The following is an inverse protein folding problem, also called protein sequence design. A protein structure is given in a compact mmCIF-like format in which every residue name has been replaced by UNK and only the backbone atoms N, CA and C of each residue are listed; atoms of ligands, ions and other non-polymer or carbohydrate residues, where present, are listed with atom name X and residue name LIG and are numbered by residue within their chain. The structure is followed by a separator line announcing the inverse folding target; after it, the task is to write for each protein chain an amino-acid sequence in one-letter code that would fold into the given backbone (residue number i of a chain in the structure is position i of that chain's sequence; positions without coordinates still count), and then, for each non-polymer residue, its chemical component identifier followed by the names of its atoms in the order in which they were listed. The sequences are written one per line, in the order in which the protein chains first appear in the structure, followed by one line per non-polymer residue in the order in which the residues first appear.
data_IF_596823711998
#
_entry.id   IF_596823711998
#
_cell.length_a   1.000
_cell.length_b   1.000
_cell.length_c   1.000
_cell.angle_alpha   90.00
_cell.angle_beta   90.00
_cell.angle_gamma   90.00
#
_symmetry.space_group_name_H-M   'P 1'
#
loop_
_entity.id
_entity.type
_entity.pdbx_description
1 polymer ?
#
# COMPACT_ATOMS: atom_id res chain seq x y z
N UNK A 1 31.43 22.38 -7.24
CA UNK A 1 30.88 22.55 -6.56
C UNK A 1 29.59 22.62 -6.77
N UNK A 2 28.18 22.51 -6.18
CA UNK A 2 27.08 22.07 -6.59
C UNK A 2 25.95 22.55 -5.73
N UNK A 3 25.17 24.05 -5.96
CA UNK A 3 24.69 24.47 -4.57
C UNK A 3 23.47 25.04 -5.26
N UNK A 4 22.62 26.01 -4.57
CA UNK A 4 21.85 26.60 -4.30
C UNK A 4 20.18 25.63 -4.25
N UNK A 5 18.92 26.15 -4.33
CA UNK A 5 17.36 25.76 -4.25
C UNK A 5 16.87 24.90 -5.75
N UNK A 6 17.40 24.99 -6.88
CA UNK A 6 16.87 24.61 -7.84
C UNK A 6 17.04 23.34 -8.15
N UNK A 7 16.29 22.69 -9.02
CA UNK A 7 17.33 21.42 -9.40
C UNK A 7 17.98 21.86 -10.76
N UNK A 8 19.04 20.62 -10.70
CA UNK A 8 20.24 20.81 -11.31
C UNK A 8 20.66 19.29 -11.58
N UNK A 9 20.95 19.30 -12.98
CA UNK A 9 21.48 17.91 -13.59
C UNK A 9 22.98 17.82 -13.72
N UNK A 10 23.76 16.44 -13.12
CA UNK A 10 24.98 16.51 -13.89
C UNK A 10 25.26 14.99 -14.78
N UNK A 11 25.94 15.46 -16.02
CA UNK A 11 26.24 14.41 -16.41
C UNK A 11 27.78 14.37 -16.98
N UNK A 12 28.64 13.32 -16.91
CA UNK A 12 29.64 13.21 -17.05
C UNK A 12 30.17 12.20 -18.15
N UNK A 13 30.63 12.71 -19.27
CA UNK A 13 31.24 12.07 -20.23
C UNK A 13 32.01 10.14 -19.74
N UNK A 14 32.06 9.55 -20.53
CA UNK A 14 32.05 7.87 -20.12
C UNK A 14 33.82 7.69 -19.91
N UNK A 15 33.81 7.19 -18.62
CA UNK A 15 35.35 7.36 -18.37
C UNK A 15 35.69 8.12 -17.35
N UNK A 16 35.17 9.15 -17.39
CA UNK A 16 35.41 10.33 -16.70
C UNK A 16 35.40 9.91 -14.75
N UNK A 17 36.09 10.84 -14.51
CA UNK A 17 36.11 10.38 -12.36
C UNK A 17 36.79 11.88 -12.42
N UNK A 18 35.41 12.11 -11.60
CA UNK A 18 35.98 13.50 -10.70
C UNK A 18 36.39 13.31 -9.48
N UNK A 19 37.69 14.01 -8.84
CA UNK A 19 38.63 14.26 -7.83
C UNK A 19 37.53 14.61 -6.69
N UNK A 20 36.52 15.70 -6.62
CA UNK A 20 36.41 16.00 -5.89
C UNK A 20 34.79 16.25 -6.05
N UNK A 21 33.91 16.45 -5.18
CA UNK A 21 32.51 16.31 -5.69
C UNK A 21 31.33 17.12 -4.39
N UNK A 22 31.71 18.66 -4.17
CA UNK A 22 30.68 19.16 -3.04
C UNK A 22 28.99 19.26 -3.55
N UNK A 23 28.41 19.07 -2.86
CA UNK A 23 27.02 19.43 -2.76
C UNK A 23 26.81 19.94 -1.45
N UNK A 24 25.95 21.49 -1.96
CA UNK A 24 25.49 21.85 -1.00
C UNK A 24 24.36 22.84 -1.28
N UNK A 25 23.25 22.28 -2.04
CA UNK A 25 22.21 22.60 -2.13
C UNK A 25 21.43 22.87 -1.19
N UNK A 26 20.72 24.49 -0.81
CA UNK A 26 19.82 24.55 0.28
C UNK A 26 18.38 23.73 -0.18
N UNK A 27 18.00 23.41 -1.79
CA UNK A 27 16.67 22.83 -1.92
C UNK A 27 17.05 22.40 -3.40
N UNK A 28 15.65 21.81 -3.47
CA UNK A 28 16.25 20.96 -5.22
C UNK A 28 16.85 19.20 -5.33
N UNK A 29 16.88 19.15 -6.15
CA UNK A 29 17.81 17.51 -6.22
C UNK A 29 18.71 17.95 -7.22
N UNK A 30 19.67 17.29 -7.06
CA UNK A 30 21.10 17.01 -7.90
C UNK A 30 20.48 15.57 -9.06
N UNK A 31 19.76 16.14 -10.37
CA UNK A 31 19.57 14.83 -11.10
C UNK A 31 20.67 14.09 -11.37
N UNK A 32 20.99 13.12 -11.49
CA UNK A 32 22.31 12.38 -12.39
C UNK A 32 21.71 11.82 -13.90
N UNK A 33 22.10 11.98 -14.69
CA UNK A 33 21.73 12.05 -16.14
C UNK A 33 22.90 10.69 -16.81
N UNK A 34 23.65 10.65 -15.92
CA UNK A 34 25.04 9.34 -15.89
C UNK A 34 25.16 8.67 -14.83
N UNK A 35 26.27 7.57 -14.65
CA UNK A 35 26.78 7.37 -13.34
C UNK A 35 28.19 8.15 -13.28
N UNK A 36 28.47 8.24 -11.58
CA UNK A 36 29.20 9.24 -11.61
C UNK A 36 30.25 8.21 -10.66
N UNK A 37 31.75 8.60 -10.90
CA UNK A 37 33.04 8.58 -9.91
C UNK A 37 33.52 9.38 -9.30
N UNK A 38 33.54 9.35 -7.74
CA UNK A 38 34.53 10.36 -7.27
C UNK A 38 35.52 9.63 -6.74
N UNK A 39 37.03 10.20 -6.99
CA UNK A 39 37.91 9.27 -6.56
C UNK A 39 38.76 9.84 -5.64
N UNK A 40 38.55 11.50 -4.73
CA UNK A 40 38.93 11.53 -3.58
C UNK A 40 38.26 11.83 -2.55
N UNK A 41 36.97 12.83 -2.58
CA UNK A 41 36.27 13.37 -1.62
C UNK A 41 34.77 13.55 -2.08
N UNK A 42 34.02 12.92 -1.70
CA UNK A 42 32.30 13.56 -1.81
C UNK A 42 31.91 13.67 -0.54
N UNK A 43 31.56 15.75 -0.54
CA UNK A 43 31.30 16.51 0.37
C UNK A 43 29.64 16.59 0.19
N UNK A 44 28.72 16.36 1.25
CA UNK A 44 27.22 16.58 1.36
C UNK A 44 27.43 17.64 2.33
N UNK A 45 27.15 19.06 2.31
CA UNK A 45 27.13 19.41 3.57
C UNK A 45 25.71 19.89 3.80
N UNK A 46 24.95 19.53 2.71
CA UNK A 46 23.22 19.75 1.96
C UNK A 46 22.87 18.90 1.23
N UNK A 47 21.70 18.58 0.56
CA UNK A 47 21.17 18.10 -0.47
C UNK A 47 20.94 17.01 -0.93
N UNK A 48 19.99 17.05 -1.70
CA UNK A 48 19.75 15.14 -2.06
C UNK A 48 20.11 15.40 -3.81
N UNK A 49 20.88 13.84 -3.70
CA UNK A 49 21.21 13.62 -4.88
C UNK A 49 20.12 12.42 -5.26
N UNK A 50 19.41 12.51 -6.44
CA UNK A 50 18.39 11.41 -7.59
C UNK A 50 19.29 11.28 -8.50
N UNK A 51 19.18 9.78 -8.06
CA UNK A 51 20.43 9.10 -8.88
C UNK A 51 20.27 8.44 -10.28
N UNK A 52 18.34 8.53 -10.46
CA UNK A 52 17.44 7.86 -11.59
C UNK A 52 17.88 6.58 -12.47
N UNK A 53 18.22 5.64 -11.54
CA UNK A 53 18.86 4.49 -11.80
C UNK A 53 20.73 4.68 -12.10
N UNK A 54 20.71 5.74 -11.79
CA UNK A 54 22.19 5.56 -12.31
C UNK A 54 23.42 5.53 -10.66
N UNK A 55 24.80 5.20 -11.20
CA UNK A 55 25.33 4.77 -10.08
C UNK A 55 26.27 6.22 -9.41
N UNK A 56 26.22 6.09 -8.25
CA UNK A 56 27.21 7.08 -7.80
C UNK A 56 28.26 5.92 -6.50
N UNK A 57 29.31 6.53 -7.22
CA UNK A 57 30.32 5.61 -6.67
C UNK A 57 31.23 6.46 -6.35
N UNK A 58 32.08 6.27 -4.87
CA UNK A 58 33.32 6.77 -4.05
C UNK A 58 34.44 6.10 -3.95
N UNK A 59 35.45 6.42 -4.45
CA UNK A 59 36.28 5.47 -4.35
C UNK A 59 36.60 4.83 -6.11
N UNK A 60 37.81 4.98 -6.20
CA UNK A 60 38.43 3.76 -8.00
C UNK A 60 38.50 2.42 -7.51
N UNK A 61 38.98 2.39 -6.51
CA UNK A 61 39.70 0.81 -5.95
C UNK A 61 39.84 0.73 -4.05
N UNK A 62 40.25 -0.45 -3.97
CA UNK A 62 40.79 -0.83 -2.52
C UNK A 62 41.54 0.11 -1.85
N UNK A 63 42.87 0.54 -3.05
CA UNK A 63 43.44 1.36 -2.62
C UNK A 63 43.50 2.73 -2.28
N UNK A 64 42.69 3.46 -3.41
CA UNK A 64 41.84 4.49 -3.49
C UNK A 64 40.58 4.92 -3.18
N UNK A 65 39.87 4.46 -1.99
CA UNK A 65 38.59 3.95 -0.91
C UNK A 65 37.68 5.61 -1.45
N UNK A 66 38.20 6.88 -1.19
CA UNK A 66 37.36 7.67 -1.18
C UNK A 66 37.01 8.31 0.18
N UNK A 67 36.67 9.42 0.39
CA UNK A 67 36.10 10.09 1.90
C UNK A 67 35.02 10.59 1.69
N UNK A 68 33.84 10.02 2.41
CA UNK A 68 32.24 10.77 2.79
C UNK A 68 32.68 11.70 3.84
N UNK A 69 33.24 13.07 3.51
CA UNK A 69 32.43 14.17 4.13
C UNK A 69 30.97 14.68 4.26
N UNK A 70 30.57 14.44 5.45
CA UNK A 70 29.06 14.20 5.46
C UNK A 70 28.36 14.88 6.73
N UNK A 71 27.29 16.16 6.61
CA UNK A 71 26.61 17.00 7.10
C UNK A 71 25.05 16.32 7.15
N UNK A 72 24.79 16.84 5.71
CA UNK A 72 23.27 16.28 5.52
C UNK A 72 22.76 16.24 4.19
N UNK A 73 21.71 15.19 4.02
CA UNK A 73 20.89 15.14 2.42
C UNK A 73 21.04 13.70 2.45
N UNK A 74 20.44 13.09 1.01
CA UNK A 74 20.10 11.76 0.86
C UNK A 74 20.46 12.00 -0.36
N UNK A 75 21.23 10.34 -0.88
CA UNK A 75 21.29 9.69 -2.38
C UNK A 75 20.19 8.69 -2.29
N UNK A 76 19.36 8.99 -2.92
CA UNK A 76 17.72 8.36 -3.41
C UNK A 76 18.33 7.72 -4.72
N UNK A 77 18.70 6.27 -4.37
CA UNK A 77 19.38 5.35 -5.41
C UNK A 77 20.44 4.76 -5.08
N UNK A 78 21.34 4.17 -5.87
CA UNK A 78 22.87 3.50 -5.51
C UNK A 78 23.92 3.75 -4.90
N UNK A 79 24.35 3.50 -4.10
CA UNK A 79 25.35 4.41 -3.55
C UNK A 79 27.02 2.95 -3.78
N UNK A 80 27.82 2.86 -4.44
CA UNK A 80 28.66 1.98 -4.21
C UNK A 80 29.96 2.77 -3.44
N UNK A 81 30.72 2.32 -2.55
CA UNK A 81 31.76 2.76 -1.96
C UNK A 81 33.17 1.92 -1.58
N UNK A 82 34.58 2.38 -2.00
CA UNK A 82 35.46 1.49 -1.95
C UNK A 82 36.16 0.93 -0.22
N UNK A 83 36.42 -0.20 0.07
CA UNK A 83 36.96 -0.77 1.21
C UNK A 83 38.46 -0.53 0.72
N UNK A 84 39.08 -0.82 1.88
CA UNK A 84 40.78 -0.87 1.66
C UNK A 84 40.75 -2.38 3.13
N UNK A 85 41.52 -2.68 3.14
CA UNK A 85 42.02 -4.14 4.47
C UNK A 85 41.71 -3.66 5.65
N UNK A 86 42.11 -2.28 5.89
CA UNK A 86 42.18 -1.68 6.99
C UNK A 86 40.68 -0.07 7.52
N UNK A 87 39.78 -0.43 7.11
CA UNK A 87 38.19 0.21 6.80
C UNK A 87 38.46 1.26 8.30
N UNK A 88 37.38 2.38 8.69
CA UNK A 88 37.61 2.78 9.87
C UNK A 88 36.67 2.14 10.70
N UNK A 89 36.82 2.24 12.26
CA UNK A 89 36.60 1.15 13.15
C UNK A 89 34.78 1.69 13.16
N UNK A 90 34.50 2.73 13.22
CA UNK A 90 33.45 3.13 13.11
C UNK A 90 32.83 4.55 12.13
N UNK A 91 31.68 4.63 12.22
CA UNK A 91 31.01 5.67 11.18
C UNK A 91 31.06 5.86 9.42
N UNK A 92 30.79 4.56 9.42
CA UNK A 92 31.09 4.08 7.96
C UNK A 92 29.70 4.52 7.37
N UNK A 93 29.17 5.63 6.74
CA UNK A 93 27.92 5.97 6.41
C UNK A 93 27.71 5.73 5.28
N UNK A 94 26.80 4.94 4.75
CA UNK A 94 25.65 5.42 3.19
C UNK A 94 24.37 6.24 3.83
N UNK A 95 24.28 7.31 3.37
CA UNK A 95 23.01 8.37 3.54
C UNK A 95 22.45 8.40 2.28
N UNK A 96 21.51 6.95 1.79
CA UNK A 96 20.84 6.24 1.03
C UNK A 96 19.31 6.44 1.62
N UNK A 97 18.54 6.43 0.64
CA UNK A 97 17.46 6.54 0.66
C UNK A 97 16.64 6.30 -0.83
N UNK A 98 14.98 6.21 0.05
CA UNK A 98 14.04 6.25 -1.25
C UNK A 98 12.97 7.24 -2.00
N UNK A 99 13.34 7.42 -2.60
CA UNK A 99 12.61 8.95 -3.73
C UNK A 99 10.84 8.48 -3.72
N UNK A 100 10.70 7.30 -3.16
CA UNK A 100 9.38 6.57 -3.00
C UNK A 100 9.35 5.57 -2.32
N UNK A 101 8.88 5.90 -0.92
CA UNK A 101 8.63 4.53 -0.02
C UNK A 101 6.58 4.73 -0.59
N UNK A 102 6.34 3.76 -0.81
CA UNK A 102 4.87 3.28 -1.02
C UNK A 102 4.11 3.61 0.03
N UNK A 103 3.76 4.95 0.66
CA UNK A 103 2.49 4.81 1.37
C UNK A 103 1.31 4.14 0.62
N UNK A 104 0.64 3.27 0.74
CA UNK A 104 -0.33 2.68 -0.05
C UNK A 104 -1.38 3.22 0.63
N UNK A 105 -1.35 3.80 1.69
CA UNK A 105 -2.87 4.44 2.08
C UNK A 105 -3.16 5.65 1.54
N UNK A 106 -1.56 6.53 1.35
CA UNK A 106 -2.27 8.05 1.07
C UNK A 106 -1.72 8.24 -0.24
N UNK A 107 -0.99 7.52 -0.91
CA UNK A 107 -0.29 7.45 -2.47
C UNK A 107 1.00 8.61 -2.37
N UNK A 108 1.24 8.95 -1.48
CA UNK A 108 2.14 10.27 -0.34
C UNK A 108 3.31 9.63 -0.63
N UNK A 109 4.07 10.30 -2.07
CA UNK A 109 5.37 9.70 -2.05
C UNK A 109 6.14 10.65 -1.22
N UNK A 110 6.42 10.47 0.11
CA UNK A 110 7.60 10.90 0.90
C UNK A 110 8.74 10.45 0.61
N UNK A 111 9.82 11.26 0.30
CA UNK A 111 11.48 10.45 0.24
C UNK A 111 11.62 10.48 1.69
N UNK A 112 12.25 9.36 1.86
CA UNK A 112 12.51 8.61 2.81
C UNK A 112 14.32 8.77 3.03
N UNK A 113 14.85 9.39 4.53
CA UNK A 113 16.05 9.36 4.61
C UNK A 113 16.40 8.14 5.15
N UNK A 114 17.10 7.05 5.01
CA UNK A 114 17.19 5.59 5.66
C UNK A 114 19.00 5.57 5.40
N UNK A 115 19.27 6.15 6.57
CA UNK A 115 20.96 5.79 6.30
C UNK A 115 21.19 4.57 7.05
N UNK A 116 22.46 3.94 6.34
CA UNK A 116 22.96 2.88 6.99
C UNK A 116 24.49 2.62 7.14
N UNK A 117 25.06 2.70 8.85
CA UNK A 117 26.24 2.60 9.06
C UNK A 117 27.22 0.56 9.05
N UNK A 118 28.21 0.74 7.70
CA UNK A 118 28.58 -0.20 8.23
C UNK A 118 30.00 -0.85 8.92
N UNK A 119 30.45 -0.81 10.64
CA UNK A 119 31.48 -0.31 10.75
C UNK A 119 32.33 -1.88 11.14
N UNK A 120 33.43 -1.65 11.33
CA UNK A 120 34.53 -3.06 11.56
C UNK A 120 35.13 -2.79 12.73
N UNK A 121 34.80 -3.25 14.06
CA UNK A 121 35.10 -2.09 15.34
C UNK A 121 36.43 -3.69 15.86
N UNK A 122 36.18 -4.79 15.74
CA UNK A 122 37.08 -5.71 16.22
C UNK A 122 37.96 -6.59 14.95
N UNK A 123 37.22 -6.85 14.19
CA UNK A 123 38.15 -7.94 12.59
C UNK A 123 37.98 -7.21 11.91
N UNK A 124 39.08 -6.97 10.73
CA UNK A 124 39.25 -6.25 9.52
C UNK A 124 38.91 -6.74 8.32
N UNK A 125 38.38 -6.55 7.22
CA UNK A 125 38.56 -7.63 6.15
C UNK A 125 39.68 -8.28 5.91
N UNK A 126 40.01 -8.98 5.32
CA UNK A 126 41.00 -9.92 4.60
C UNK A 126 41.71 -9.76 3.72
N UNK A 127 40.46 -9.41 2.77
CA UNK A 127 40.44 -8.52 1.05
C UNK A 127 39.33 -7.26 1.21
N UNK A 128 40.53 -6.31 0.22
CA UNK A 128 39.93 -5.50 0.19
C UNK A 128 39.06 -4.90 -1.09
N UNK A 129 37.88 -4.36 -1.34
CA UNK A 129 36.99 -4.32 -2.63
C UNK A 129 35.50 -3.10 -2.39
N UNK A 130 35.01 -3.15 -2.42
CA UNK A 130 33.36 -2.37 -2.79
C UNK A 130 32.22 -2.63 -2.20
N UNK A 131 31.55 -2.24 -1.75
CA UNK A 131 30.25 -2.38 -1.21
C UNK A 131 29.23 -1.21 -1.92
N UNK A 132 28.10 -2.36 -2.64
CA UNK A 132 27.26 -1.22 -2.99
C UNK A 132 26.13 -1.35 -2.16
N UNK A 133 25.40 -0.29 -1.50
CA UNK A 133 23.84 -0.74 -1.42
C UNK A 133 22.92 0.38 -1.71
N UNK A 134 21.95 0.22 -1.75
CA UNK A 134 20.76 0.59 -1.91
C UNK A 134 19.50 0.79 -0.96
N UNK A 135 18.28 1.09 -0.89
CA UNK A 135 16.89 0.94 -0.32
C UNK A 135 16.38 0.48 -1.39
N UNK A 136 15.08 -0.93 -0.59
CA UNK A 136 14.81 -1.54 -2.28
C UNK A 136 13.20 -1.16 -1.32
N UNK A 137 12.36 -0.78 -2.05
CA UNK A 137 10.77 -0.36 -1.47
C UNK A 137 9.86 -1.14 -2.06
N UNK A 138 10.64 -2.80 -1.59
CA UNK A 138 9.54 -3.61 -1.44
C UNK A 138 9.57 -5.00 -0.16
N UNK A 139 8.49 -4.93 -0.28
CA UNK A 139 7.89 -6.13 1.05
C UNK A 139 8.78 -6.78 1.21
N UNK A 140 9.14 -7.27 2.70
CA UNK A 140 9.77 -8.13 2.93
C UNK A 140 9.41 -9.96 2.51
N UNK A 141 7.88 -9.42 2.97
CA UNK A 141 7.43 -11.04 2.70
C UNK A 141 6.90 -11.53 4.22
N UNK A 142 6.87 -12.81 4.11
CA UNK A 142 6.64 -13.28 5.27
C UNK A 142 7.51 -12.62 6.79
N UNK A 143 7.22 -12.58 7.57
CA UNK A 143 7.97 -13.07 8.69
C UNK A 143 8.27 -14.29 8.88
N UNK A 144 9.62 -14.69 10.10
CA UNK A 144 10.31 -15.64 10.17
C UNK A 144 9.73 -16.66 11.09
N UNK A 145 9.61 -17.92 10.63
CA UNK A 145 8.60 -18.68 11.61
C UNK A 145 9.11 -18.95 13.23
N UNK A 146 8.84 -18.65 13.92
CA UNK A 146 9.24 -18.83 15.63
C UNK A 146 10.38 -17.93 15.70
N UNK A 147 11.02 -17.20 15.33
CA UNK A 147 12.31 -16.69 15.65
C UNK A 147 12.11 -15.37 16.54
N UNK A 148 12.81 -15.80 17.80
CA UNK A 148 13.05 -14.98 18.96
C UNK A 148 14.34 -14.32 19.12
N UNK A 149 13.90 -12.92 19.57
CA UNK A 149 14.69 -12.30 19.68
C UNK A 149 15.19 -12.19 21.62
N UNK A 150 16.00 -12.29 21.40
CA UNK A 150 16.17 -12.97 23.35
C UNK A 150 16.18 -11.14 24.10
N UNK A 151 15.89 -11.41 25.39
CA UNK A 151 16.11 -10.45 26.13
C UNK A 151 17.37 -9.22 26.20
N UNK A 152 17.51 -8.20 25.91
CA UNK A 152 18.27 -7.49 26.27
C UNK A 152 17.90 -5.89 26.54
N UNK A 153 18.59 -6.07 27.57
CA UNK A 153 18.64 -4.40 28.53
C UNK A 153 17.31 -4.05 28.22
N UNK A 154 16.39 -4.58 29.33
CA UNK A 154 14.63 -4.56 29.86
C UNK A 154 13.66 -4.36 28.51
N UNK A 155 13.72 -4.76 28.04
CA UNK A 155 13.04 -4.84 26.51
C UNK A 155 11.89 -6.11 26.35
N UNK A 156 12.77 -7.09 27.07
CA UNK A 156 11.89 -8.09 27.21
C UNK A 156 12.37 -9.42 26.08
N UNK A 157 12.38 -10.30 26.26
CA UNK A 157 12.45 -11.46 25.13
C UNK A 157 11.09 -11.34 24.29
N UNK A 158 11.01 -11.19 22.94
CA UNK A 158 9.94 -11.16 21.75
C UNK A 158 10.14 -12.06 21.15
N UNK A 159 9.08 -13.02 19.95
CA UNK A 159 8.98 -13.39 18.51
C UNK A 159 8.72 -12.29 18.21
N UNK A 160 9.36 -12.67 16.50
CA UNK A 160 9.22 -11.30 15.60
C UNK A 160 7.75 -12.29 14.88
N UNK A 161 6.81 -11.74 14.91
CA UNK A 161 5.53 -11.47 14.39
C UNK A 161 5.39 -10.88 12.98
N UNK A 162 6.11 -9.58 12.77
CA UNK A 162 6.21 -9.03 12.03
C UNK A 162 7.19 -8.29 10.79
N UNK A 163 7.16 -8.27 9.69
CA UNK A 163 8.36 -7.38 9.20
C UNK A 163 8.14 -6.60 8.45
N UNK A 164 8.74 -5.78 7.97
CA UNK A 164 8.34 -4.11 6.92
C UNK A 164 7.93 -4.48 5.88
N UNK A 165 6.63 -3.83 5.24
CA UNK A 165 6.12 -4.15 3.87
C UNK A 165 6.85 -2.79 3.31
N UNK A 166 7.31 -1.91 3.99
CA UNK A 166 7.86 -0.48 3.42
C UNK A 166 9.29 -0.85 2.27
N UNK A 167 9.73 -2.09 3.19
CA UNK A 167 11.53 -1.92 2.10
C UNK A 167 12.38 -2.59 3.04
N UNK A 168 13.52 -2.81 2.77
CA UNK A 168 15.02 -3.66 2.99
C UNK A 168 16.40 -2.76 2.45
N UNK A 169 17.11 -2.72 3.29
CA UNK A 169 18.34 -2.12 2.66
C UNK A 169 18.99 -3.56 1.76
N UNK A 170 20.18 -3.06 0.90
CA UNK A 170 20.71 -4.62 -0.26
C UNK A 170 21.85 -4.16 -0.21
N UNK A 171 22.48 -4.67 0.31
CA UNK A 171 24.67 -4.40 0.43
C UNK A 171 24.99 -6.04 -0.50
N UNK A 172 25.49 -5.44 -1.57
CA UNK A 172 26.21 -5.99 -2.37
C UNK A 172 27.80 -5.91 -2.94
N UNK A 173 28.78 -7.31 -2.20
CA UNK A 173 30.02 -7.20 -1.67
C UNK A 173 30.74 -7.57 -3.26
N UNK A 174 31.36 -6.83 -3.78
CA UNK A 174 32.62 -7.13 -4.93
C UNK A 174 34.17 -7.19 -4.51
N UNK A 175 34.95 -8.13 -4.30
CA UNK A 175 36.17 -8.33 -3.54
C UNK A 175 36.30 -8.13 -2.21
N UNK A 176 35.06 -7.56 -2.19
CA UNK A 176 35.11 -7.46 -0.18
C UNK A 176 34.76 -8.65 0.75
N UNK A 177 35.92 -9.38 1.46
CA UNK A 177 35.27 -10.03 2.10
C UNK A 177 36.37 -10.40 3.71
N UNK A 178 36.05 -11.24 4.79
CA UNK A 178 36.43 -11.94 5.90
C UNK A 178 35.83 -10.30 7.00
N UNK A 179 36.66 -10.20 7.88
CA UNK A 179 36.13 -9.57 9.10
C UNK A 179 34.86 -9.68 9.62
N UNK A 180 34.28 -9.03 10.57
CA UNK A 180 33.81 -8.89 11.32
C UNK A 180 32.97 -7.45 11.43
N UNK A 181 31.90 -7.03 11.13
CA UNK A 181 31.17 -5.89 10.96
C UNK A 181 30.10 -5.67 12.16
N UNK A 182 29.39 -4.57 12.25
CA UNK A 182 28.05 -4.03 12.96
C UNK A 182 27.46 -3.81 11.94
N UNK A 183 26.02 -3.38 12.02
CA UNK A 183 25.33 -2.78 11.04
C UNK A 183 24.50 -2.34 11.83
N UNK A 184 24.01 -0.33 11.42
CA UNK A 184 23.17 0.31 11.86
C UNK A 184 22.45 0.76 10.94
N UNK A 185 20.45 0.56 11.29
CA UNK A 185 20.25 0.83 10.20
C UNK A 185 18.79 2.31 10.71
N UNK A 186 18.82 2.83 10.03
CA UNK A 186 17.69 3.93 10.75
C UNK A 186 16.20 4.01 9.31
N UNK A 187 15.18 3.11 9.78
CA UNK A 187 14.20 3.32 9.04
C UNK A 187 13.42 4.86 9.13
N UNK A 188 13.78 6.24 9.17
CA UNK A 188 13.36 7.05 9.29
C UNK A 188 11.79 7.22 8.29
N UNK A 189 11.29 7.63 8.56
CA UNK A 189 10.06 7.98 8.38
C UNK A 189 8.78 6.16 7.98
N UNK A 190 9.66 5.19 8.61
CA UNK A 190 8.13 4.29 8.42
C UNK A 190 7.60 4.34 9.50
N UNK A 191 6.10 4.33 8.45
CA UNK A 191 4.81 4.50 9.58
C UNK A 191 4.30 3.29 10.88
N UNK A 192 5.06 2.20 10.37
CA UNK A 192 4.59 0.44 11.06
C UNK A 192 5.17 0.56 12.76
N UNK A 193 6.23 1.72 12.93
CA UNK A 193 6.82 1.23 14.18
C UNK A 193 5.87 2.03 15.49
N UNK A 194 5.80 1.29 15.94
CA UNK A 194 4.68 1.65 17.35
C UNK A 194 5.47 1.61 18.69
N UNK A 195 6.98 0.25 19.05
CA UNK A 195 7.47 0.24 19.92
C UNK A 195 8.99 -0.44 19.83
N UNK A 196 9.92 0.52 19.79
CA UNK A 196 11.30 0.26 19.44
C UNK A 196 11.81 -0.77 20.63
N UNK A 197 11.27 -1.36 21.46
CA UNK A 197 11.75 -2.38 22.28
C UNK A 197 11.21 -3.99 21.59
N UNK A 198 10.36 -3.65 20.69
CA UNK A 198 9.55 -5.09 20.21
C UNK A 198 10.85 -4.96 18.36
N UNK A 199 11.32 -3.78 18.19
CA UNK A 199 12.34 -3.54 16.89
C UNK A 199 13.44 -4.59 16.59
N UNK A 200 14.24 -5.05 15.57
CA UNK A 200 15.27 -5.81 15.22
C UNK A 200 15.51 -5.55 13.82
N UNK A 201 16.78 -5.70 13.69
CA UNK A 201 17.31 -6.02 11.97
C UNK A 201 17.14 -7.02 11.90
N UNK A 202 16.55 -7.47 10.32
CA UNK A 202 17.01 -9.02 9.98
C UNK A 202 17.74 -8.90 9.05
N UNK A 203 18.14 -10.30 8.89
CA UNK A 203 19.34 -10.11 7.31
C UNK A 203 18.78 -11.49 6.46
N UNK A 204 18.42 -11.30 5.04
CA UNK A 204 18.20 -12.70 4.29
C UNK A 204 19.17 -12.66 3.47
N UNK A 205 20.07 -14.04 2.95
CA UNK A 205 20.26 -14.56 1.43
C UNK A 205 19.57 -15.01 0.03
N UNK A 206 19.88 -13.63 -0.95
CA UNK A 206 18.86 -14.11 -2.03
C UNK A 206 17.74 -13.86 -1.72
N UNK A 207 16.82 -14.94 -2.16
CA UNK A 207 15.43 -15.44 -1.95
C UNK A 207 15.10 -16.07 -0.84
N UNK A 208 16.08 -16.48 0.27
CA UNK A 208 15.82 -17.20 1.52
C UNK A 208 15.02 -16.56 2.75
N UNK A 209 14.98 -17.19 3.73
CA UNK A 209 14.07 -16.80 4.58
C UNK A 209 14.74 -15.37 5.60
N UNK A 210 14.40 -14.92 6.14
CA UNK A 210 14.48 -13.96 6.45
C UNK A 210 15.15 -14.31 8.29
N UNK A 211 16.43 -13.83 8.52
CA UNK A 211 16.87 -14.66 9.58
C UNK A 211 17.95 -13.45 10.70
N UNK A 212 18.37 -14.00 11.76
CA UNK A 212 19.25 -13.25 12.33
C UNK A 212 20.26 -13.22 12.24
N UNK A 213 21.38 -12.64 12.24
CA UNK A 213 22.03 -12.15 11.94
C UNK A 213 23.52 -11.44 13.28
N UNK A 214 24.55 -11.86 14.10
CA UNK A 214 25.08 -11.13 14.98
C UNK A 214 24.21 -11.22 16.13
N UNK A 215 24.55 -9.88 17.01
CA UNK A 215 24.24 -9.82 18.33
C UNK A 215 23.09 -8.78 18.21
N UNK A 216 21.81 -8.87 18.51
CA UNK A 216 20.56 -7.63 18.84
C UNK A 216 21.43 -6.72 19.50
N UNK A 217 21.17 -5.56 19.60
CA UNK A 217 21.63 -4.70 20.05
C UNK A 217 20.11 -3.91 20.37
N UNK A 218 19.63 -3.27 21.96
CA UNK A 218 18.75 -2.90 22.01
C UNK A 218 18.70 -1.31 21.20
N UNK A 219 17.17 -1.16 20.52
CA UNK A 219 17.02 0.18 19.45
C UNK A 219 17.37 0.99 20.12
N UNK A 220 17.51 2.50 19.79
CA UNK A 220 18.08 3.44 20.53
C UNK A 220 17.04 4.76 19.36
N UNK A 221 16.92 6.07 19.96
CA UNK A 221 16.17 6.90 18.84
C UNK A 221 14.87 7.37 19.34
N UNK A 222 14.06 7.72 18.38
CA UNK A 222 12.42 7.51 18.67
C UNK A 222 11.73 6.81 17.70
N UNK A 223 10.24 6.78 18.16
CA UNK A 223 9.62 5.92 16.94
C UNK A 223 9.54 6.55 15.55
N UNK A 224 9.70 7.73 15.10
CA UNK A 224 9.72 8.40 13.87
C UNK A 224 11.42 8.52 13.56
N UNK A 225 12.16 8.43 13.96
CA UNK A 225 13.99 8.22 14.12
C UNK A 225 14.08 7.62 14.72
N UNK A 226 13.49 6.04 14.43
CA UNK A 226 14.44 4.63 14.94
C UNK A 226 15.99 4.41 14.85
N UNK A 227 16.83 3.93 15.57
CA UNK A 227 17.94 3.72 15.14
C UNK A 227 18.23 2.14 15.69
N UNK A 228 18.62 1.13 14.78
CA UNK A 228 18.74 -0.06 15.02
C UNK A 228 19.93 -1.16 15.37
N UNK A 229 20.69 -1.54 15.82
CA UNK A 229 21.91 -1.99 15.40
C UNK A 229 21.81 -3.60 15.75
N UNK A 230 22.85 -4.23 14.76
CA UNK A 230 23.54 -5.40 14.97
C UNK A 230 24.82 -5.50 15.32
N UNK A 231 25.37 -6.19 16.05
CA UNK A 231 27.05 -6.23 16.04
C UNK A 231 27.60 -8.05 16.13
N UNK A 232 28.78 -8.05 15.64
CA UNK A 232 29.46 -9.21 15.58
C UNK A 232 28.96 -9.70 14.37
N UNK A 233 28.92 -9.14 13.15
CA UNK A 233 28.27 -10.26 11.81
C UNK A 233 29.27 -10.42 11.10
N UNK A 234 29.54 -11.86 11.34
CA UNK A 234 30.77 -12.72 10.39
C UNK A 234 30.44 -13.37 9.18
N UNK A 235 28.91 -13.25 8.46
CA UNK A 235 28.34 -13.50 7.38
C UNK A 235 28.29 -12.51 6.76
N UNK A 236 28.95 -12.88 5.16
CA UNK A 236 28.85 -11.91 3.93
C UNK A 236 27.61 -10.86 4.16
N UNK A 237 27.57 -9.20 3.08
CA UNK A 237 26.84 -8.86 2.77
C UNK A 237 25.48 -9.20 2.00
N UNK A 238 24.59 -8.92 2.05
CA UNK A 238 23.15 -9.28 1.95
C UNK A 238 22.36 -8.22 1.98
N UNK A 239 20.76 -8.59 1.93
CA UNK A 239 19.79 -7.92 2.21
C UNK A 239 19.40 -7.92 3.38
N UNK A 240 18.84 -6.89 4.26
CA UNK A 240 18.71 -6.62 5.60
C UNK A 240 18.00 -5.94 6.05
N UNK A 241 16.60 -5.84 6.51
CA UNK A 241 15.46 -5.41 7.00
C UNK A 241 15.03 -5.27 8.26
N UNK A 242 13.68 -4.66 8.80
CA UNK A 242 13.24 -4.45 9.97
C UNK A 242 12.40 -5.79 10.58
N UNK A 243 12.35 -6.40 11.76
CA UNK A 243 11.57 -6.90 12.07
C UNK A 243 11.12 -6.44 13.34
N UNK A 244 9.21 -7.13 13.62
CA UNK A 244 8.72 -6.49 14.81
C UNK A 244 8.00 -7.52 15.41
N UNK A 245 7.94 -7.30 16.83
CA UNK A 245 7.09 -7.95 17.85
C UNK A 245 5.28 -7.33 17.69
N UNK A 246 4.68 -8.44 18.87
CA UNK A 246 3.37 -8.05 18.03
C UNK A 246 2.90 -6.36 18.53
N UNK A 247 3.70 -5.68 18.60
CA UNK A 247 3.31 -4.03 18.99
C UNK A 247 3.86 -3.00 18.07
N UNK A 248 4.42 -3.87 16.96
CA UNK A 248 4.70 -3.65 15.71
C UNK A 248 3.57 -4.27 14.62
N UNK A 249 2.29 -4.41 14.62
CA UNK A 249 1.73 -4.78 13.87
C UNK A 249 1.59 -4.08 12.54
N UNK A 250 1.93 -5.04 11.22
CA UNK A 250 1.26 -4.43 10.08
C UNK A 250 -0.33 -3.89 9.93
N UNK A 251 -0.15 -2.86 8.74
CA UNK A 251 -1.92 -3.05 8.30
C UNK A 251 -1.99 -4.46 7.61
N UNK A 252 -3.24 -4.82 7.56
CA UNK A 252 -3.31 -5.84 6.28
C UNK A 252 -3.63 -5.69 5.39
N UNK A 253 -2.38 -6.82 4.72
CA UNK A 253 -2.55 -7.10 3.57
C UNK A 253 -3.38 -7.64 2.17
N UNK A 254 -4.48 -6.34 1.84
CA UNK A 254 -5.38 -7.01 1.21
C UNK A 254 -4.62 -7.19 -0.22
N UNK A 255 -4.47 -8.58 -0.67
CA UNK A 255 -3.77 -9.22 -1.65
C UNK A 255 -5.08 -9.05 -3.39
N UNK A 256 -5.84 -9.05 -3.09
CA UNK A 256 -7.01 -8.98 -3.96
C UNK A 256 -8.46 -8.55 -3.18
N UNK A 257 -8.98 -7.97 -4.35
CA UNK A 257 -10.60 -7.71 -4.18
C UNK A 257 -11.19 -7.51 -5.55
N UNK A 258 -12.20 -8.29 -5.85
CA UNK A 258 -12.96 -8.99 -6.99
C UNK A 258 -14.41 -9.04 -6.89
N UNK A 259 -15.10 -8.41 -7.83
CA UNK A 259 -16.28 -8.10 -8.32
C UNK A 259 -16.91 -8.79 -9.68
N UNK A 260 -17.42 -9.85 -9.84
CA UNK A 260 -17.89 -10.41 -10.32
C UNK A 260 -19.57 -10.47 -10.65
N UNK A 261 -20.05 -10.04 -11.83
CA UNK A 261 -21.95 -10.25 -11.94
C UNK A 261 -22.39 -11.74 -13.16
N UNK A 262 -23.41 -12.46 -12.07
CA UNK A 262 -23.46 -13.54 -12.42
C UNK A 262 -24.66 -14.00 -11.92
N UNK A 263 -25.52 -14.37 -12.44
CA UNK A 263 -27.49 -14.53 -12.10
C UNK A 263 -27.64 -13.49 -11.80
N UNK A 264 -27.93 -12.62 -12.17
CA UNK A 264 -28.35 -11.40 -11.58
C UNK A 264 -27.86 -10.83 -10.11
N UNK A 265 -26.78 -11.25 -9.98
CA UNK A 265 -25.86 -11.06 -8.48
C UNK A 265 -24.52 -10.26 -8.80
N UNK A 266 -24.30 -9.89 -7.79
CA UNK A 266 -22.75 -9.62 -7.60
C UNK A 266 -21.95 -10.29 -6.78
N UNK A 267 -21.32 -11.08 -7.18
CA UNK A 267 -20.22 -11.80 -6.26
C UNK A 267 -18.75 -11.32 -5.72
N UNK A 268 -18.92 -10.72 -5.01
CA UNK A 268 -17.58 -10.05 -4.20
C UNK A 268 -16.82 -11.20 -3.69
N UNK A 269 -15.24 -11.15 -4.31
CA UNK A 269 -14.31 -12.07 -3.16
C UNK A 269 -13.28 -11.30 -2.86
N UNK A 270 -12.46 -11.52 -1.92
CA UNK A 270 -11.22 -11.03 -1.56
C UNK A 270 -10.51 -12.00 -0.76
N UNK A 271 -9.41 -11.13 -0.72
CA UNK A 271 -7.96 -12.41 0.23
C UNK A 271 -7.17 -11.47 0.55
N UNK A 272 -7.04 -11.55 1.89
CA UNK A 272 -5.88 -10.81 3.18
C UNK A 272 -4.86 -12.12 2.92
N UNK A 273 -3.35 -11.16 3.14
CA UNK A 273 -2.22 -11.84 3.27
C UNK A 273 -1.94 -12.25 4.98
N UNK A 274 -2.81 -11.27 5.34
CA UNK A 274 -2.46 -11.04 7.00
C UNK A 274 -3.50 -10.41 7.43
N UNK A 275 -4.05 -10.69 8.85
CA UNK A 275 -4.92 -9.56 9.44
C UNK A 275 -4.35 -9.64 10.55
N UNK A 276 -4.91 -8.27 11.21
CA UNK A 276 -4.21 -7.80 13.00
C UNK A 276 -4.88 -6.77 13.33
N UNK A 277 -5.47 -7.39 14.64
CA UNK A 277 -6.66 -6.84 14.82
C UNK A 277 -7.89 -5.97 13.95
N UNK A 278 -8.30 -6.82 12.66
CA UNK A 278 -9.15 -7.04 12.19
C UNK A 278 -10.57 -6.77 12.93
N UNK A 279 -11.74 -6.34 13.19
CA UNK A 279 -12.66 -6.61 13.46
C UNK A 279 -13.64 -7.03 12.08
N UNK A 280 -13.97 -6.43 11.42
CA UNK A 280 -15.03 -6.39 10.45
C UNK A 280 -14.51 -5.61 9.33
N UNK A 281 -14.40 -6.71 8.36
CA UNK A 281 -15.16 -5.57 6.51
C UNK A 281 -16.37 -5.22 6.43
N UNK A 282 -16.30 -3.85 6.37
CA UNK A 282 -17.95 -2.79 5.79
C UNK A 282 -17.60 -3.07 3.95
N UNK A 283 -18.60 -3.99 3.07
CA UNK A 283 -18.53 -3.80 1.83
C UNK A 283 -20.02 -2.75 1.71
N UNK A 284 -19.12 -1.84 0.71
CA UNK A 284 -19.59 -0.63 0.16
C UNK A 284 -19.91 -0.41 -1.29
N UNK A 285 -21.11 -0.19 -2.10
CA UNK A 285 -21.38 -0.08 -3.11
C UNK A 285 -21.49 1.23 -3.51
N UNK A 286 -21.80 1.68 -5.28
CA UNK A 286 -21.68 2.76 -5.59
C UNK A 286 -22.02 3.13 -6.79
N UNK A 287 -23.02 4.19 -7.41
CA UNK A 287 -23.05 4.15 -8.95
C UNK A 287 -21.78 4.98 -9.60
N UNK A 288 -21.22 5.82 -8.67
CA UNK A 288 -19.55 6.64 -9.28
C UNK A 288 -18.87 7.16 -8.64
N UNK A 289 -18.70 5.74 -7.68
CA UNK A 289 -17.26 5.77 -6.66
C UNK A 289 -16.97 6.85 -5.98
N UNK A 290 -18.00 7.45 -5.76
CA UNK A 290 -18.17 9.12 -4.90
C UNK A 290 -19.15 8.45 -3.82
N UNK A 291 -20.29 8.61 -3.94
CA UNK A 291 -21.26 8.40 -2.89
C UNK A 291 -21.37 7.02 -2.47
N UNK A 292 -21.44 6.15 -1.39
CA UNK A 292 -21.32 5.05 -1.44
C UNK A 292 -22.42 4.44 -0.36
N UNK A 293 -23.36 3.21 -0.40
CA UNK A 293 -24.07 2.29 0.20
C UNK A 293 -23.58 1.41 1.17
N UNK A 294 -23.59 1.12 2.21
CA UNK A 294 -23.14 -0.22 2.95
C UNK A 294 -23.89 -0.97 2.72
N UNK A 295 -23.59 -2.02 2.14
CA UNK A 295 -24.56 -3.01 1.24
C UNK A 295 -23.98 -4.68 2.81
N UNK A 296 -23.28 -4.83 3.45
CA UNK A 296 -22.84 -5.62 4.44
C UNK A 296 -21.96 -5.87 4.97
N UNK A 297 -21.27 -6.31 6.20
CA UNK A 297 -20.67 -6.68 7.28
C UNK A 297 -20.28 -7.68 7.38
N UNK A 298 -18.51 -8.22 7.24
CA UNK A 298 -18.26 -9.66 7.12
C UNK A 298 -16.74 -9.37 8.12
N UNK A 299 -17.62 -10.28 9.42
CA UNK A 299 -16.30 -10.16 10.63
C UNK A 299 -14.96 -10.86 9.78
N UNK A 300 -13.91 -9.84 10.38
CA UNK A 300 -12.62 -10.43 10.28
C UNK A 300 -11.91 -11.17 11.02
N UNK A 301 -10.47 -12.04 10.86
CA UNK A 301 -10.43 -13.21 11.77
C UNK A 301 -9.70 -12.68 13.05
N UNK A 302 -10.07 -11.33 13.44
CA UNK A 302 -9.53 -10.16 14.51
C UNK A 302 -7.67 -10.35 14.31
N UNK A 303 -7.03 -11.90 13.88
CA UNK A 303 -5.51 -11.80 13.73
C UNK A 303 -5.25 -13.35 12.96
N UNK A 304 -4.41 -13.52 11.85
CA UNK A 304 -4.45 -14.33 11.51
C UNK A 304 -2.80 -14.20 10.23
N UNK A 305 -2.15 -15.35 10.57
CA UNK A 305 -0.65 -15.13 9.60
C UNK A 305 -1.00 -15.81 7.85
N UNK A 306 -2.10 -16.30 8.09
CA UNK A 306 -2.50 -17.23 6.54
C UNK A 306 -3.31 -16.53 5.62
N UNK A 307 -3.01 -16.34 4.22
CA UNK A 307 -4.19 -15.96 3.48
C UNK A 307 -5.68 -16.43 3.87
N UNK A 308 -6.52 -15.70 4.24
CA UNK A 308 -7.65 -15.90 3.90
C UNK A 308 -8.61 -15.30 3.03
N UNK A 309 -9.52 -15.94 2.82
CA UNK A 309 -9.85 -16.33 1.31
C UNK A 309 -11.61 -15.63 2.00
N UNK A 310 -12.50 -14.43 1.55
CA UNK A 310 -13.56 -13.94 1.51
C UNK A 310 -14.62 -14.01 0.64
N UNK A 311 -15.93 -13.99 0.58
CA UNK A 311 -16.62 -13.90 -0.11
C UNK A 311 -17.99 -13.32 0.62
N UNK A 312 -18.98 -12.28 -0.60
CA UNK A 312 -19.89 -11.56 -0.09
C UNK A 312 -20.55 -11.73 -1.79
N UNK A 313 -22.34 -11.83 -1.36
CA UNK A 313 -23.33 -11.71 -2.64
C UNK A 313 -23.97 -10.72 -2.39
N UNK A 314 -23.82 -9.51 -3.41
CA UNK A 314 -24.73 -8.06 -3.44
C UNK A 314 -25.51 -9.05 -4.56
N UNK A 315 -27.21 -9.11 -3.44
CA UNK A 315 -28.79 -9.83 -4.15
C UNK A 315 -28.86 -8.59 -5.53
N UNK A 316 -28.89 -7.76 -4.89
CA UNK A 316 -29.95 -6.22 -5.41
C UNK A 316 -29.08 -5.76 -5.97
N UNK A 317 -27.76 -5.72 -6.95
CA UNK A 317 -26.85 -5.04 -7.85
C UNK A 317 -27.78 -3.72 -8.36
N UNK A 318 -27.01 -2.35 -8.39
CA UNK A 318 -27.02 -1.91 -8.94
C UNK A 318 -27.13 -1.82 -10.38
N UNK A 319 -28.31 -1.31 -11.44
CA UNK A 319 -28.21 -1.42 -13.26
C UNK A 319 -26.78 -0.84 -13.84
N UNK A 320 -26.48 -1.61 -14.73
CA UNK A 320 -25.57 -0.46 -15.53
C UNK A 320 -23.85 -0.83 -14.78
N UNK A 321 -22.55 0.29 -14.93
CA UNK A 321 -21.43 -0.23 -13.96
C UNK A 321 -22.15 0.17 -12.54
N UNK A 322 -21.70 -1.02 -11.68
CA UNK A 322 -21.75 -0.67 -10.11
C UNK A 322 -20.34 -0.37 -9.68
N UNK A 323 -20.12 0.22 -8.80
CA UNK A 323 -18.41 0.21 -7.87
C UNK A 323 -18.89 -0.40 -6.58
N UNK A 324 -17.45 -0.91 -6.35
CA UNK A 324 -17.72 -2.03 -4.80
C UNK A 324 -16.47 -1.44 -4.54
N UNK A 325 -16.48 -1.24 -2.99
CA UNK A 325 -14.93 -1.21 -2.09
C UNK A 325 -14.99 -2.19 -0.97
N UNK A 326 -13.94 -2.42 -0.14
CA UNK A 326 -14.04 -3.03 1.46
C UNK A 326 -13.42 -1.68 1.63
N UNK A 327 -14.59 -1.58 2.78
CA UNK A 327 -13.41 -1.00 4.47
C UNK A 327 -13.15 -1.81 5.55
N UNK A 328 -12.14 -1.87 5.80
CA UNK A 328 -11.65 -3.00 6.60
C UNK A 328 -11.75 -1.90 8.10
N UNK A 329 -12.25 -1.98 9.30
CA UNK A 329 -12.39 -1.39 10.17
C UNK A 329 -11.41 -2.39 11.39
N UNK A 330 -10.65 -2.03 12.32
CA UNK A 330 -9.64 -2.65 13.46
C UNK A 330 -10.54 -2.60 14.70
N UNK A 331 -10.31 -3.06 15.63
CA UNK A 331 -11.02 -2.94 16.99
C UNK A 331 -10.72 -2.26 17.64
N UNK A 332 -9.81 -1.36 17.25
CA UNK A 332 -9.65 0.33 18.11
C UNK A 332 -10.48 0.93 17.16
N UNK A 333 -11.59 0.84 16.30
CA UNK A 333 -12.15 2.07 15.27
C UNK A 333 -11.80 2.23 14.20
N UNK A 334 -10.06 2.15 14.03
CA UNK A 334 -9.49 2.91 12.23
C UNK A 334 -10.16 2.29 11.76
N UNK A 335 -9.72 2.60 10.51
CA UNK A 335 -10.15 1.69 9.20
C UNK A 335 -8.86 2.34 7.91
N UNK A 336 -9.50 1.15 6.77
CA UNK A 336 -8.39 1.64 5.59
C UNK A 336 -9.26 0.98 4.31
N UNK A 337 -9.30 1.46 2.99
CA UNK A 337 -10.35 1.58 1.96
C UNK A 337 -9.42 0.85 1.10
N UNK A 338 -9.98 -0.26 0.63
CA UNK A 338 -9.87 -0.73 -0.94
C UNK A 338 -9.91 0.16 -1.90
N UNK A 339 -9.26 0.12 -3.15
CA UNK A 339 -9.55 0.80 -4.49
C UNK A 339 -10.92 0.18 -4.89
N UNK A 340 -11.71 1.11 -5.63
CA UNK A 340 -12.94 0.54 -6.15
C UNK A 340 -12.58 -0.51 -7.60
N UNK A 341 -13.22 -1.61 -7.28
CA UNK A 341 -13.96 -2.34 -7.91
C UNK A 341 -15.07 -2.13 -9.14
N UNK A 342 -14.88 -2.06 -10.55
CA UNK A 342 -16.47 -1.78 -11.31
C UNK A 342 -16.52 -3.12 -11.66
N UNK A 343 -18.01 -3.46 -11.76
CA UNK A 343 -18.28 -4.32 -12.71
C UNK A 343 -19.50 -3.81 -13.75
N UNK A 344 -19.93 -4.54 -14.76
CA UNK A 344 -21.05 -4.02 -15.48
C UNK A 344 -21.74 -4.95 -14.57
N UNK A 345 -23.06 -4.53 -14.71
CA UNK A 345 -24.25 -5.34 -13.66
C UNK A 345 -25.07 -5.01 -15.46
N UNK A 346 -24.86 -6.35 -16.14
CA UNK A 346 -25.72 -6.45 -17.76
C UNK A 346 -27.07 -6.53 -17.31
N UNK A 347 -27.93 -5.87 -17.79
CA UNK A 347 -29.23 -5.30 -16.94
C UNK A 347 -30.04 -6.87 -16.35
N UNK A 348 -29.89 -6.99 -15.17
CA UNK A 348 -30.93 -8.41 -14.33
C UNK A 348 -31.96 -8.85 -15.33
N UNK A 349 -31.22 -9.93 -15.95
CA UNK A 349 -31.43 -10.77 -16.94
C UNK A 349 -33.03 -10.66 -17.72
N UNK A 350 -33.39 -9.91 -18.68
CA UNK A 350 -34.96 -10.11 -19.62
C UNK A 350 -35.63 -9.85 -18.49
N UNK A 351 -35.94 -9.20 -17.44
CA UNK A 351 -37.17 -8.96 -16.78
C UNK A 351 -37.85 -7.78 -15.98
N UNK A 352 -39.03 -6.68 -16.54
CA UNK A 352 -39.48 -6.06 -15.86
C UNK A 352 -39.66 -5.53 -14.51
N UNK A 353 -38.89 -4.72 -14.09
CA UNK A 353 -38.82 -3.90 -12.65
C UNK A 353 -39.32 -2.95 -12.96
N UNK A 354 -39.77 -2.39 -11.31
CA UNK A 354 -40.13 -0.81 -11.17
C UNK A 354 -39.83 -0.49 -9.62
N UNK A 355 -39.14 0.70 -9.58
CA UNK A 355 -39.05 1.50 -8.61
C UNK A 355 -39.89 2.32 -8.02
N UNK A 356 -40.63 2.68 -6.86
CA UNK A 356 -42.39 3.23 -6.86
C UNK A 356 -41.55 4.24 -5.77
N UNK A 357 -41.28 5.70 -5.98
CA UNK A 357 -40.52 6.86 -4.81
C UNK A 357 -41.64 7.73 -5.28
N UNK A 358 -42.64 7.46 -3.69
CA UNK A 358 -43.48 8.91 -3.09
C UNK A 358 -43.07 9.98 -3.06
N UNK A 359 -44.43 11.02 -3.61
CA UNK A 359 -43.96 12.64 -4.17
C UNK A 359 -45.37 12.65 -3.57
N UNK A 360 -45.26 14.33 -2.97
CA UNK A 360 -46.75 14.87 -2.37
C UNK A 360 -47.86 14.97 -3.15
N UNK A 361 -47.85 14.59 -4.50
CA UNK A 361 -49.25 14.72 -5.07
C UNK A 361 -49.33 13.53 -5.89
N UNK A 362 -48.36 12.40 -5.71
CA UNK A 362 -48.26 10.96 -6.38
C UNK A 362 -47.29 10.18 -6.24
N UNK A 363 -47.01 9.22 -7.09
CA UNK A 363 -45.83 8.31 -7.03
C UNK A 363 -45.19 8.33 -8.35
N UNK A 364 -43.78 8.37 -8.31
CA UNK A 364 -42.90 8.47 -9.35
C UNK A 364 -42.44 6.66 -9.50
N UNK A 365 -42.94 6.53 -10.59
CA UNK A 365 -42.25 4.91 -11.09
C UNK A 365 -41.18 4.98 -11.76
N UNK A 366 -40.00 4.77 -11.78
CA UNK A 366 -38.91 4.31 -12.44
C UNK A 366 -39.05 3.15 -12.78
N UNK A 367 -39.21 2.80 -14.02
CA UNK A 367 -39.81 1.22 -14.90
C UNK A 367 -38.50 1.18 -15.83
N UNK A 368 -37.88 -0.29 -15.11
CA UNK A 368 -36.82 -0.84 -16.37
C UNK A 368 -37.87 -1.97 -17.01
N UNK A 369 -37.63 -1.35 -18.28
CA UNK A 369 -37.93 -3.01 -19.48
C UNK A 369 -37.12 -3.73 -20.50
N UNK A 370 -37.26 -4.58 -20.45
CA UNK A 370 -36.44 -5.38 -21.11
C UNK A 370 -36.39 -5.76 -22.67
N UNK A 371 -37.86 -5.71 -23.18
CA UNK A 371 -38.12 -5.60 -24.47
C UNK A 371 -38.66 -4.30 -24.85
N UNK A 372 -38.77 -3.10 -24.82
CA UNK A 372 -39.31 -2.04 -25.01
C UNK A 372 -40.50 -2.13 -25.92
N UNK A 373 -41.52 -3.72 -25.27
CA UNK A 373 -42.77 -3.51 -25.61
C UNK A 373 -43.16 -2.72 -24.79
N UNK A 374 -44.89 -2.31 -25.42
CA UNK A 374 -45.51 -1.71 -24.16
C UNK A 374 -46.01 -1.57 -23.05
N UNK A 375 -45.84 -0.78 -21.86
CA UNK A 375 -46.43 -1.20 -20.59
C UNK A 375 -47.43 -0.62 -20.18
N UNK A 376 -48.13 -1.67 -19.77
CA UNK A 376 -49.85 -1.02 -19.00
C UNK A 376 -49.19 -0.89 -17.77
N UNK A 377 -49.34 -0.05 -16.89
CA UNK A 377 -49.62 0.74 -15.58
C UNK A 377 -50.56 0.96 -14.93
N UNK A 378 -50.97 0.07 -13.45
CA UNK A 378 -52.32 -0.06 -13.03
C UNK A 378 -52.50 0.32 -11.83
N UNK A 379 -53.32 0.99 -11.06
CA UNK A 379 -53.16 1.23 -9.72
C UNK A 379 -54.32 0.94 -9.25
N UNK A 380 -54.54 0.08 -8.12
CA UNK A 380 -56.23 -0.51 -7.72
C UNK A 380 -56.25 -0.24 -6.12
N UNK A 381 -57.26 0.17 -5.73
CA UNK A 381 -57.93 -0.23 -4.45
C UNK A 381 -57.30 -1.33 -3.71
N UNK A 382 -57.68 -1.89 -2.68
CA UNK A 382 -57.28 -3.16 -1.42
C UNK A 382 -58.81 -4.08 -2.39
N UNK A 383 -59.92 -3.48 -3.03
CA UNK A 383 -61.07 -3.90 -2.68
C UNK A 383 -60.80 -4.73 -4.78
N UNK A 384 -59.75 -4.17 -5.57
CA UNK A 384 -59.05 -4.77 -6.47
C UNK A 384 -59.74 -3.72 -7.60
N UNK A 385 -60.38 -2.40 -7.57
CA UNK A 385 -60.99 -2.01 -8.23
C UNK A 385 -59.64 -0.52 -9.09
N UNK A 386 -59.59 -0.79 -10.46
CA UNK A 386 -58.40 -0.14 -10.93
C UNK A 386 -59.00 1.86 -10.60
N UNK A 387 -58.00 2.62 -9.85
CA UNK A 387 -58.13 3.60 -9.71
C UNK A 387 -57.50 4.62 -10.99
N UNK A 388 -56.25 3.81 -11.03
CA UNK A 388 -55.60 4.71 -12.15
C UNK A 388 -55.06 3.86 -13.59
N UNK A 389 -54.76 3.54 -14.73
CA UNK A 389 -54.72 3.11 -15.73
C UNK A 389 -53.67 3.75 -16.75
N UNK A 390 -52.62 3.76 -17.75
CA UNK A 390 -52.33 4.01 -18.27
C UNK A 390 -51.02 3.11 -19.21
N UNK A 391 -51.18 3.43 -20.52
CA UNK A 391 -50.09 2.44 -21.06
C UNK A 391 -49.11 3.32 -21.61
N UNK A 392 -47.53 2.74 -21.61
CA UNK A 392 -46.59 3.15 -21.83
C UNK A 392 -45.89 2.96 -23.25
N UNK A 393 -45.51 3.22 -23.95
CA UNK A 393 -44.86 2.63 -24.88
C UNK A 393 -43.13 2.75 -25.72
N UNK A 394 -42.15 2.10 -24.86
CA UNK A 394 -40.87 2.33 -24.48
C UNK A 394 -40.40 2.58 -26.05
N UNK A 395 -40.74 1.68 -26.71
CA UNK A 395 -40.10 1.59 -28.63
C UNK A 395 -38.33 0.70 -27.64
N UNK A 396 -37.56 0.85 -27.10
CA UNK A 396 -36.90 0.15 -26.73
C UNK A 396 -36.39 -0.12 -25.57
N UNK A 397 -35.43 -1.25 -25.12
CA UNK A 397 -35.08 -1.57 -24.04
C UNK A 397 -34.44 -0.34 -23.07
N UNK A 398 -34.66 -0.49 -21.93
CA UNK A 398 -34.06 0.21 -21.30
C UNK A 398 -35.08 1.31 -19.64
N UNK A 399 -34.51 2.40 -19.49
CA UNK A 399 -35.31 2.85 -18.37
C UNK A 399 -37.03 3.85 -19.43
N UNK A 400 -37.91 3.43 -18.38
CA UNK A 400 -38.96 4.42 -18.24
C UNK A 400 -39.95 5.04 -17.22
N UNK A 401 -40.04 6.47 -16.94
CA UNK A 401 -40.35 7.07 -15.71
C UNK A 401 -42.02 7.54 -15.88
N UNK A 402 -42.79 7.62 -15.18
CA UNK A 402 -43.80 8.00 -15.17
C UNK A 402 -44.79 8.39 -14.03
N UNK A 403 -45.12 9.57 -13.73
CA UNK A 403 -46.14 9.99 -12.75
C UNK A 403 -47.51 9.61 -12.41
N UNK A 404 -47.88 8.94 -11.69
CA UNK A 404 -49.09 8.32 -11.27
C UNK A 404 -49.74 9.35 -10.18
N UNK A 405 -50.62 9.99 -10.45
CA UNK A 405 -51.03 11.18 -9.78
C UNK A 405 -52.18 10.00 -8.51
N UNK A 406 -52.04 10.76 -7.17
CA UNK A 406 -52.98 9.80 -6.35
C UNK A 406 -54.29 10.40 -5.86
N UNK A 407 -55.17 9.90 -5.52
CA UNK A 407 -56.86 10.53 -5.32
C UNK A 407 -56.22 11.39 -4.10
N UNK A 408 -56.79 12.29 -3.90
CA UNK A 408 -56.66 12.92 -2.67
C UNK A 408 -57.53 12.62 -1.83
N UNK A 409 -57.84 12.04 -1.34
CA UNK A 409 -58.89 12.14 -0.21
C UNK A 409 -58.48 10.23 0.20
N UNK A 410 -58.13 10.40 1.76
CA UNK A 410 -58.31 9.50 2.81
C UNK A 410 -56.70 8.71 2.93
N UNK A 411 -56.41 8.26 4.02
CA UNK A 411 -55.54 6.80 4.31
C UNK A 411 -55.68 5.85 3.07
N UNK A 412 -54.97 5.67 2.40
CA UNK A 412 -55.42 4.80 0.94
C UNK A 412 -54.02 3.31 1.24
N UNK A 413 -54.34 2.43 1.32
CA UNK A 413 -53.30 1.24 0.57
C UNK A 413 -53.83 1.13 -0.96
N UNK A 414 -52.97 1.50 -1.48
CA UNK A 414 -52.99 1.14 -3.41
C UNK A 414 -51.77 0.09 -3.56
N UNK A 415 -52.68 -0.92 -4.42
CA UNK A 415 -51.44 -1.83 -5.15
C UNK A 415 -51.51 -0.87 -6.90
N UNK A 416 -50.17 -1.04 -6.76
CA UNK A 416 -49.58 -0.66 -8.34
C UNK A 416 -48.91 -2.35 -9.20
N UNK A 417 -49.41 -2.43 -9.90
CA UNK A 417 -49.70 -3.27 -11.25
C UNK A 417 -48.85 -2.52 -12.47
N UNK A 418 -47.56 -3.20 -12.96
CA UNK A 418 -46.93 -3.03 -14.33
C UNK A 418 -46.80 -4.10 -14.97
N UNK A 419 -47.51 -4.10 -16.48
CA UNK A 419 -46.41 -5.49 -16.97
C UNK A 419 -46.67 -5.02 -18.74
N UNK A 420 -45.63 -5.51 -19.17
CA UNK A 420 -45.78 -5.88 -20.63
C UNK A 420 -45.98 -7.00 -21.23
N UNK A 421 -47.08 -7.51 -20.78
CA UNK A 421 -47.78 -8.79 -21.17
C UNK A 421 -46.84 -9.90 -21.10
N UNK A 422 -45.53 -10.09 -20.40
CA UNK A 422 -45.39 -10.97 -19.94
C UNK A 422 -44.69 -11.67 -18.72
N UNK A 423 -44.34 -10.38 -18.21
CA UNK A 423 -43.94 -9.93 -16.96
C UNK A 423 -44.82 -9.38 -16.10
N UNK A 424 -44.96 -9.28 -15.13
CA UNK A 424 -46.08 -8.41 -14.19
C UNK A 424 -44.98 -8.38 -12.63
N UNK A 425 -45.00 -6.96 -12.44
CA UNK A 425 -44.15 -6.25 -11.66
C UNK A 425 -45.74 -5.85 -10.53
N UNK A 426 -45.52 -5.85 -9.38
CA UNK A 426 -46.80 -5.52 -8.44
C UNK A 426 -45.85 -5.12 -6.87
N UNK A 427 -46.32 -3.97 -6.27
CA UNK A 427 -46.01 -3.04 -5.53
C UNK A 427 -47.36 -2.32 -4.73
N UNK A 428 -46.95 -2.13 -3.33
CA UNK A 428 -47.80 -1.69 -2.62
C UNK A 428 -47.44 -0.05 -2.12
N UNK A 429 -48.59 0.51 -2.15
CA UNK A 429 -47.33 1.94 -1.75
C UNK A 429 -49.10 2.59 -0.34
N UNK A 430 -48.44 3.29 0.38
CA UNK A 430 -49.22 3.56 1.60
C UNK A 430 -49.18 5.30 1.82
N UNK A 431 -50.27 5.63 1.53
CA UNK A 431 -50.89 6.81 1.55
C UNK A 431 -51.43 6.98 2.66
#
# INVERSE_FOLDING_TARGET
MLNGSDNQSLSLADGKVLNYLQINKSGGYLNLLTPISVSQVLTMNQGNILTNGHLVTLGTSAIQTGELNYSAGTIYGKLKRYFSTDPPTSGVLFPIGASIVTDIENNLHTPNHLPALIDYPTVKPTTGGSLKAWFVPESMGEAPDNLIIPETDNCGAFYISSVSYQGFWRFLAEGLSGGEYDITLSPNGFISIYDLCQLTALKRTGNGPWTEAGIHVKPTGTITHPVIKRTGITSGFSDWGIGGGIDNPLPIELLSFTAKYQDGKVLLNWATGSEINNDYFTLERSRDAVDAEIIGFIDGAGNSSHTLHYQFIDHDPLPGISYYRLKQTDYDGSFEYSQWVAVQVDGIGGRLQALAISQPQGLMLRIYTPTGHPLQVQLADIYGRIVYSEQLNPGSPGQVETFVPMPQAGRSVLIYRITDGLDVVTGKVIR
#
